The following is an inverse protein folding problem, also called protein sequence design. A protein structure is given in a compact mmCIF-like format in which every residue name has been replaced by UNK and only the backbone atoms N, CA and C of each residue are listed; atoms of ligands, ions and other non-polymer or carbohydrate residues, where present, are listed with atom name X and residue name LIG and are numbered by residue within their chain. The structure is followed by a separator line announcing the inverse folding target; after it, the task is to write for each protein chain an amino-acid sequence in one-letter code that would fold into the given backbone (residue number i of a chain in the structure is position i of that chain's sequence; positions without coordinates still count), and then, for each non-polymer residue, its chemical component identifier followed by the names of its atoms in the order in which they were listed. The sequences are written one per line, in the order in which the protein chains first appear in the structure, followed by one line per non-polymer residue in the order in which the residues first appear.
data_IF_269578723550
#
_entry.id   IF_269578723550
#
_cell.length_a   1.000
_cell.length_b   1.000
_cell.length_c   1.000
_cell.angle_alpha   90.00
_cell.angle_beta   90.00
_cell.angle_gamma   90.00
#
_symmetry.space_group_name_H-M   'P 1'
#
loop_
_entity.id
_entity.type
_entity.pdbx_description
1 polymer ?
#
# COMPACT_ATOMS: atom_id res chain seq x y z
N UNK A 1 -9.52 18.15 36.20
CA UNK A 1 -8.89 17.02 35.13
C UNK A 1 -8.62 17.38 33.60
N UNK A 2 -7.71 17.01 32.86
CA UNK A 2 -7.55 17.47 31.24
C UNK A 2 -8.03 16.01 30.87
N UNK A 3 -9.27 16.39 30.61
CA UNK A 3 -9.87 14.59 29.79
C UNK A 3 -8.68 14.23 28.63
N UNK A 4 -7.73 13.75 28.71
CA UNK A 4 -6.38 13.47 28.23
C UNK A 4 -7.51 12.86 26.47
N UNK A 5 -6.58 13.37 25.28
CA UNK A 5 -7.17 12.75 23.98
C UNK A 5 -6.41 12.04 24.13
N UNK A 6 -6.94 11.31 23.49
CA UNK A 6 -6.57 10.09 22.86
C UNK A 6 -5.65 10.29 21.39
N UNK A 7 -4.63 9.86 20.92
CA UNK A 7 -4.28 10.18 19.44
C UNK A 7 -5.28 10.71 18.30
N UNK A 8 -4.68 10.96 17.77
CA UNK A 8 -5.93 11.24 16.55
C UNK A 8 -6.10 10.01 15.50
N UNK A 9 -7.17 9.62 15.29
CA UNK A 9 -7.62 8.89 14.49
C UNK A 9 -8.98 8.93 13.55
N UNK A 10 -8.99 8.34 12.16
CA UNK A 10 -10.44 8.22 12.03
C UNK A 10 -11.37 7.68 12.31
N UNK A 11 -12.74 8.25 12.75
CA UNK A 11 -13.70 8.00 13.20
C UNK A 11 -14.74 6.77 12.75
N UNK A 12 -14.44 7.39 10.99
CA UNK A 12 -15.30 6.78 10.12
C UNK A 12 -14.55 5.48 9.20
N UNK A 13 -15.28 4.58 9.01
CA UNK A 13 -14.33 3.17 8.01
C UNK A 13 -14.73 4.06 6.56
N UNK A 14 -13.13 2.99 6.20
CA UNK A 14 -13.33 3.56 4.24
C UNK A 14 -14.33 3.31 3.83
N UNK A 15 -14.76 2.28 3.42
CA UNK A 15 -16.40 2.51 3.45
C UNK A 15 -17.43 3.13 3.51
N UNK A 16 -17.13 4.12 4.37
CA UNK A 16 -18.44 5.64 4.58
C UNK A 16 -17.41 6.41 4.24
N UNK A 17 -15.97 6.95 4.19
CA UNK A 17 -15.89 7.81 3.72
C UNK A 17 -15.91 7.57 2.37
N UNK A 18 -16.08 6.87 1.64
CA UNK A 18 -16.13 6.85 0.15
C UNK A 18 -17.56 6.60 -0.19
N UNK A 19 -18.24 6.59 0.62
CA UNK A 19 -19.76 7.03 0.53
C UNK A 19 -19.96 8.05 0.74
N UNK A 20 -19.30 8.96 1.55
CA UNK A 20 -19.72 10.38 1.97
C UNK A 20 -18.49 11.54 0.84
N UNK A 21 -17.86 10.89 0.28
CA UNK A 21 -16.89 11.89 -0.94
C UNK A 21 -17.88 11.64 -2.35
N UNK A 22 -18.50 11.15 -2.42
CA UNK A 22 -19.50 10.67 -3.58
C UNK A 22 -19.94 11.94 -4.24
N UNK A 23 -20.65 12.47 -3.30
CA UNK A 23 -21.12 13.79 -3.33
C UNK A 23 -20.67 15.32 -4.12
N UNK A 24 -19.21 15.17 -3.10
CA UNK A 24 -18.73 16.19 -3.48
C UNK A 24 -17.85 15.60 -4.86
N UNK A 25 -17.55 14.82 -5.46
CA UNK A 25 -16.78 14.03 -6.54
C UNK A 25 -18.12 14.35 -7.70
N UNK A 26 -19.23 14.25 -7.93
CA UNK A 26 -20.46 14.38 -8.50
C UNK A 26 -20.60 16.03 -8.68
N UNK A 27 -20.42 16.96 -7.71
CA UNK A 27 -20.80 17.90 -7.73
C UNK A 27 -19.57 18.57 -9.01
N UNK A 28 -17.79 18.84 -7.92
CA UNK A 28 -17.04 19.42 -8.43
C UNK A 28 -16.07 18.56 -9.16
N UNK A 29 -15.92 17.46 -9.07
CA UNK A 29 -14.99 16.56 -9.80
C UNK A 29 -13.58 16.21 -9.29
N UNK A 30 -12.68 16.98 -10.09
CA UNK A 30 -11.16 16.77 -9.68
C UNK A 30 -11.23 18.26 -8.94
N UNK A 31 -11.89 19.50 -9.41
CA UNK A 31 -11.62 20.77 -9.49
C UNK A 31 -11.49 21.12 -7.66
N UNK A 32 -10.16 22.06 -7.29
CA UNK A 32 -9.76 22.68 -6.25
C UNK A 32 -10.78 23.78 -6.00
N UNK A 33 -11.69 23.37 -4.85
CA UNK A 33 -12.63 23.88 -3.97
C UNK A 33 -12.35 23.95 -2.87
N UNK A 34 -13.08 25.41 -2.15
CA UNK A 34 -13.05 25.82 -1.18
C UNK A 34 -13.30 25.13 0.16
N UNK A 35 -12.69 24.98 1.19
CA UNK A 35 -13.63 24.13 2.25
C UNK A 35 -14.64 24.65 2.43
N UNK A 36 -15.22 25.41 2.51
CA UNK A 36 -16.86 25.87 2.57
C UNK A 36 -18.15 25.30 2.20
N UNK A 37 -17.06 25.29 0.59
CA UNK A 37 -17.99 24.69 -0.86
C UNK A 37 -17.82 23.19 -0.55
N UNK A 38 -16.75 22.52 0.09
CA UNK A 38 -16.65 21.21 0.29
C UNK A 38 -17.77 20.81 1.30
N UNK A 39 -18.03 21.57 2.12
CA UNK A 39 -18.73 21.07 3.95
C UNK A 39 -20.29 21.12 2.99
N UNK A 40 -20.46 22.42 2.12
CA UNK A 40 -21.76 22.26 1.90
C UNK A 40 -22.18 21.04 0.60
N UNK A 41 -21.25 20.34 -0.59
CA UNK A 41 -21.44 19.52 -0.89
C UNK A 41 -20.94 18.22 -0.80
N UNK A 42 -21.00 17.92 0.89
CA UNK A 42 -20.72 16.88 1.59
C UNK A 42 -22.34 17.01 2.83
N UNK A 43 -23.29 18.43 2.49
CA UNK A 43 -24.59 17.92 2.82
C UNK A 43 -24.71 18.90 4.40
N UNK A 44 -23.66 19.48 4.31
CA UNK A 44 -23.99 20.44 5.44
C UNK A 44 -23.72 21.83 5.77
N UNK A 45 -24.50 22.48 6.07
CA UNK A 45 -25.01 24.26 6.03
C UNK A 45 -23.60 25.30 6.33
N UNK A 46 -22.20 24.65 6.15
CA UNK A 46 -20.99 25.32 6.74
C UNK A 46 -19.80 24.50 7.26
N UNK A 47 -19.22 25.55 7.64
CA UNK A 47 -17.86 25.24 8.59
C UNK A 47 -18.28 25.17 9.74
N UNK A 48 -18.64 23.84 10.04
CA UNK A 48 -18.57 23.42 12.02
C UNK A 48 -17.83 22.16 12.35
N UNK A 49 -17.68 21.81 13.71
CA UNK A 49 -17.45 21.02 14.27
C UNK A 49 -17.46 19.78 13.48
N UNK A 50 -18.61 19.36 13.13
CA UNK A 50 -19.15 17.67 12.09
C UNK A 50 -18.08 17.93 10.82
N UNK A 51 -18.69 19.08 10.49
CA UNK A 51 -18.03 19.33 9.22
C UNK A 51 -16.35 19.54 8.95
N UNK A 52 -15.82 19.46 9.84
CA UNK A 52 -14.44 19.74 10.08
C UNK A 52 -13.95 18.21 10.09
N UNK A 53 -14.34 17.60 10.68
CA UNK A 53 -14.38 16.36 11.56
C UNK A 53 -14.60 15.28 9.98
N UNK A 54 -15.31 15.57 9.14
CA UNK A 54 -15.76 14.61 8.28
C UNK A 54 -14.61 15.30 7.42
N UNK A 55 -14.16 16.21 6.86
CA UNK A 55 -13.20 16.45 6.24
C UNK A 55 -11.64 16.57 6.47
N UNK A 56 -12.00 16.38 7.48
CA UNK A 56 -10.41 15.76 8.79
C UNK A 56 -10.32 14.22 8.28
N UNK A 57 -11.06 13.56 8.33
CA UNK A 57 -11.20 11.79 8.17
C UNK A 57 -11.18 11.91 7.26
N UNK A 58 -11.49 12.26 5.42
CA UNK A 58 -11.17 12.22 4.18
C UNK A 58 -10.27 12.58 3.69
N UNK A 59 -9.12 13.38 4.32
CA UNK A 59 -7.97 13.82 4.28
C UNK A 59 -7.22 12.59 5.27
N UNK A 60 -7.13 12.37 6.30
CA UNK A 60 -6.92 11.01 6.33
C UNK A 60 -6.76 9.85 5.86
N UNK A 61 -7.45 9.84 5.26
CA UNK A 61 -7.52 8.55 3.95
C UNK A 61 -7.48 8.81 2.53
N UNK A 62 -6.49 10.11 2.52
CA UNK A 62 -6.04 10.70 1.30
C UNK A 62 -6.96 10.84 0.30
N UNK A 63 -8.18 10.95 0.50
CA UNK A 63 -9.33 11.19 -0.76
C UNK A 63 -9.39 12.42 -0.81
N UNK A 64 -9.06 13.05 0.09
CA UNK A 64 -8.93 14.55 0.24
C UNK A 64 -7.54 15.01 -0.12
N UNK A 65 -6.64 16.01 -0.89
CA UNK A 65 -6.17 16.47 -1.17
C UNK A 65 -5.92 18.00 -1.11
N UNK A 66 -4.67 18.62 -0.24
CA UNK A 66 -4.64 20.19 -0.44
C UNK A 66 -4.43 20.45 -2.11
N UNK A 67 -4.87 21.59 -2.80
CA UNK A 67 -4.39 22.50 -3.71
C UNK A 67 -4.39 23.68 -3.97
N UNK A 68 -3.27 24.52 -3.49
CA UNK A 68 -3.73 25.59 -3.54
C UNK A 68 -4.49 26.23 -2.04
N UNK A 69 -5.14 27.16 -2.22
CA UNK A 69 -5.94 27.82 -1.00
C UNK A 69 -7.01 26.73 -1.06
N UNK A 70 -7.63 25.69 -1.75
CA UNK A 70 -8.65 24.77 -1.38
C UNK A 70 -8.56 23.59 -1.38
N UNK A 71 -9.27 22.48 -1.60
CA UNK A 71 -8.74 20.95 -1.74
C UNK A 71 -9.64 20.49 -2.68
N UNK A 72 -9.17 19.35 -3.33
CA UNK A 72 -9.26 18.50 -4.37
C UNK A 72 -9.62 17.02 -4.35
N UNK A 73 -10.81 16.66 -4.69
CA UNK A 73 -10.75 15.37 -4.72
C UNK A 73 -9.48 14.62 -5.46
N UNK A 74 -8.17 13.18 -4.62
CA UNK A 74 -7.60 12.89 -5.16
C UNK A 74 -7.63 11.71 -6.44
N UNK A 75 -6.65 11.80 -7.28
CA UNK A 75 -6.77 10.70 -8.05
C UNK A 75 -6.93 9.23 -7.17
N UNK A 76 -6.93 8.62 -6.16
CA UNK A 76 -6.61 7.72 -5.95
C UNK A 76 -8.74 7.86 -5.18
N UNK A 77 -8.87 8.81 -4.87
CA UNK A 77 -10.56 8.38 -4.88
C UNK A 77 -11.39 8.46 -5.93
N UNK A 78 -10.86 9.44 -6.92
CA UNK A 78 -11.61 9.32 -8.27
C UNK A 78 -11.26 7.68 -8.85
N UNK A 79 -10.12 6.90 -8.87
CA UNK A 79 -9.77 5.60 -8.97
C UNK A 79 -10.73 4.64 -8.52
N UNK A 80 -10.93 5.07 -7.36
CA UNK A 80 -12.00 3.88 -6.26
C UNK A 80 -13.43 4.01 -6.79
N UNK A 81 -13.67 5.70 -7.35
CA UNK A 81 -15.04 5.51 -7.47
C UNK A 81 -15.99 5.35 -8.83
N UNK A 82 -14.99 5.79 -9.96
CA UNK A 82 -15.05 5.68 -11.40
C UNK A 82 -14.93 3.95 -11.82
N UNK A 83 -14.31 3.46 -11.10
CA UNK A 83 -13.66 1.47 -11.39
C UNK A 83 -14.46 0.61 -11.05
N UNK A 84 -14.72 -0.39 -11.58
CA UNK A 84 -15.70 -1.19 -10.98
C UNK A 84 -14.61 -2.07 -9.88
N UNK A 85 -15.79 -2.91 -9.06
CA UNK A 85 -14.89 -3.89 -8.24
C UNK A 85 -14.23 -5.17 -8.89
N UNK A 86 -13.48 -5.25 -8.31
CA UNK A 86 -12.12 -6.38 -8.91
C UNK A 86 -11.26 -5.59 -9.94
N UNK A 87 -11.09 -4.33 -9.75
CA UNK A 87 -10.26 -3.58 -11.17
C UNK A 87 -8.70 -3.54 -9.95
N UNK A 88 -7.46 -3.98 -10.68
CA UNK A 88 -6.59 -4.25 -10.11
C UNK A 88 -6.04 -2.51 -9.60
N UNK A 89 -6.93 -1.67 -9.88
CA UNK A 89 -6.30 -0.30 -10.17
C UNK A 89 -7.02 0.06 -8.97
N UNK A 90 -8.12 -0.38 -9.36
CA UNK A 90 -9.08 -0.02 -7.78
C UNK A 90 -8.76 -0.48 -6.51
N UNK A 91 -8.49 -2.00 -6.57
CA UNK A 91 -7.73 -2.34 -5.85
C UNK A 91 -6.11 -1.93 -5.15
N UNK A 92 -5.01 -1.71 -5.79
CA UNK A 92 -4.30 -0.81 -5.45
C UNK A 92 -4.70 0.86 -4.59
N UNK A 93 -5.40 1.51 -5.35
CA UNK A 93 -6.02 2.40 -4.61
C UNK A 93 -6.20 2.41 -3.33
N UNK A 94 -7.76 1.39 -3.02
CA UNK A 94 -8.30 1.37 -1.74
C UNK A 94 -7.37 1.12 -0.72
N UNK A 95 -6.53 0.14 -1.15
CA UNK A 95 -5.03 -0.58 -0.41
C UNK A 95 -4.00 0.79 0.04
N UNK A 96 -3.98 1.66 -0.48
CA UNK A 96 -3.28 2.88 -0.49
C UNK A 96 -4.06 4.00 0.23
N UNK A 97 -5.79 3.95 0.28
CA UNK A 97 -6.38 4.81 1.10
C UNK A 97 -6.77 3.80 2.71
N UNK A 98 -6.65 2.73 2.68
CA UNK A 98 -7.38 1.90 3.62
C UNK A 98 -5.94 2.43 4.79
N UNK A 99 -4.65 1.97 4.21
CA UNK A 99 -3.55 2.87 5.64
C UNK A 99 -2.79 3.82 5.19
N UNK A 100 -3.42 5.02 4.80
CA UNK A 100 -3.05 6.12 4.38
C UNK A 100 -2.94 6.86 6.06
N UNK A 101 -3.70 6.34 7.10
CA UNK A 101 -3.80 6.90 8.38
C UNK A 101 -2.54 6.57 8.65
N UNK A 102 -1.97 7.17 9.63
CA UNK A 102 -0.67 6.56 9.73
C UNK A 102 -0.72 5.59 11.32
N UNK A 103 -1.84 5.62 11.92
CA UNK A 103 -1.81 4.66 13.13
C UNK A 103 -2.29 3.26 12.29
N UNK A 104 -3.07 3.36 10.99
CA UNK A 104 -3.40 1.88 10.53
C UNK A 104 -2.32 1.78 9.63
N UNK A 105 -1.39 2.68 9.09
CA UNK A 105 0.04 1.95 8.58
C UNK A 105 0.80 1.02 9.63
N UNK A 106 1.22 1.61 11.06
CA UNK A 106 2.06 1.66 11.94
C UNK A 106 1.16 0.24 12.39
N UNK A 107 -0.40 0.37 12.67
CA UNK A 107 -0.78 -1.11 12.80
C UNK A 107 -0.03 -2.49 11.99
N UNK A 108 -0.54 -2.17 10.73
CA UNK A 108 0.03 -2.79 9.61
C UNK A 108 0.98 -3.29 9.21
N UNK A 109 2.15 -2.85 9.57
CA UNK A 109 3.25 -2.61 9.31
C UNK A 109 4.18 -3.98 10.89
N UNK A 110 3.26 -3.35 11.89
CA UNK A 110 3.05 -4.53 13.24
C UNK A 110 2.67 -5.70 13.15
N UNK A 111 1.89 -5.94 12.61
CA UNK A 111 0.72 -7.09 12.81
C UNK A 111 0.94 -7.88 11.01
N UNK A 112 1.35 -6.96 10.63
CA UNK A 112 0.86 -7.47 8.75
C UNK A 112 -0.69 -7.86 8.58
N UNK A 113 -0.87 -8.98 7.79
CA UNK A 113 -2.11 -9.02 7.35
C UNK A 113 -2.93 -10.02 8.48
N UNK A 114 -2.75 -10.87 9.11
CA UNK A 114 -2.90 -11.39 11.02
C UNK A 114 -3.25 -10.89 11.56
N UNK A 115 -4.44 -10.43 11.75
CA UNK A 115 -4.53 -9.62 13.46
C UNK A 115 -4.79 -10.63 14.19
N UNK A 116 -4.42 -9.86 15.46
CA UNK A 116 -4.45 -10.75 16.79
C UNK A 116 -5.63 -10.31 16.98
N UNK A 117 -5.91 -11.36 18.27
CA UNK A 117 -7.45 -11.49 18.67
C UNK A 117 -7.36 -9.59 19.30
N UNK A 118 -8.82 -8.95 19.37
CA UNK A 118 -9.17 -7.61 19.58
C UNK A 118 -8.46 -7.24 21.05
N UNK A 119 -8.62 -8.41 22.17
CA UNK A 119 -8.19 -7.82 23.55
C UNK A 119 -6.51 -7.49 23.39
N UNK A 120 -5.81 -8.07 22.42
CA UNK A 120 -4.47 -7.93 22.16
C UNK A 120 -4.45 -6.58 21.42
N UNK A 121 -4.74 -6.47 20.25
CA UNK A 121 -5.18 -5.16 20.01
C UNK A 121 -5.33 -4.01 20.47
N UNK A 122 -6.32 -3.92 21.63
CA UNK A 122 -6.84 -3.33 22.66
C UNK A 122 -5.84 -2.75 23.71
N UNK A 123 -5.23 -3.77 24.31
CA UNK A 123 -4.48 -3.31 25.19
C UNK A 123 -2.72 -2.95 24.60
N UNK A 124 -2.70 -3.60 23.00
CA UNK A 124 -1.65 -2.35 22.12
C UNK A 124 -1.91 -1.20 22.15
N UNK A 125 -3.30 -0.79 21.88
CA UNK A 125 -3.57 0.75 21.66
C UNK A 125 -3.47 1.29 23.02
N UNK A 126 -3.68 0.89 24.20
CA UNK A 126 -3.83 1.39 25.79
C UNK A 126 -2.77 1.57 25.93
N UNK A 127 -1.18 1.06 25.84
CA UNK A 127 -0.23 1.20 25.66
C UNK A 127 0.52 2.63 24.80
N UNK A 128 -0.21 2.55 23.71
CA UNK A 128 0.25 4.02 22.98
C UNK A 128 -0.84 5.47 23.53
N UNK A 129 -1.52 5.23 24.57
CA UNK A 129 -2.23 6.11 25.50
C UNK A 129 -3.46 6.39 25.25
N UNK A 130 -3.80 5.48 24.36
CA UNK A 130 -5.57 5.54 23.93
C UNK A 130 -6.13 5.31 24.73
N UNK A 131 -7.37 6.12 25.08
CA UNK A 131 -8.63 5.69 26.23
C UNK A 131 -9.26 4.32 25.69
N UNK A 132 -9.57 3.72 26.41
CA UNK A 132 -9.92 2.43 26.17
C UNK A 132 -11.26 2.41 25.55
N UNK A 133 -12.40 3.27 24.92
CA UNK A 133 -13.16 3.12 23.76
C UNK A 133 -13.13 3.86 22.69
N UNK A 134 -11.81 4.60 22.83
CA UNK A 134 -11.28 5.10 21.48
C UNK A 134 -10.70 3.81 20.94
N UNK A 135 -9.94 3.62 22.09
CA UNK A 135 -8.97 1.96 21.59
C UNK A 135 -10.30 0.97 20.73
N UNK A 136 -10.95 0.73 21.45
CA UNK A 136 -12.09 -0.01 21.10
C UNK A 136 -12.97 0.33 19.71
N UNK A 137 -12.94 1.57 19.26
CA UNK A 137 -13.57 2.32 18.20
C UNK A 137 -12.17 1.86 16.92
N UNK A 138 -10.62 2.51 17.26
CA UNK A 138 -9.78 1.97 16.35
C UNK A 138 -9.46 0.53 15.77
N UNK A 139 -10.04 -0.22 16.60
CA UNK A 139 -10.19 -1.86 16.33
C UNK A 139 -11.30 -2.19 15.32
N UNK A 140 -12.00 -1.54 15.82
CA UNK A 140 -13.65 -1.68 14.97
C UNK A 140 -13.11 -1.39 13.44
N UNK A 141 -13.19 0.19 13.22
CA UNK A 141 -12.84 0.70 11.83
C UNK A 141 -11.65 0.41 11.68
N UNK A 142 -10.85 -0.25 12.18
CA UNK A 142 -9.23 -0.94 11.27
C UNK A 142 -9.57 -2.37 11.10
N UNK A 143 -10.39 -3.18 11.72
CA UNK A 143 -10.78 -4.41 10.79
C UNK A 143 -11.68 -4.52 9.57
N UNK A 144 -12.95 -3.03 9.88
CA UNK A 144 -13.88 -3.10 8.71
C UNK A 144 -12.78 -2.62 6.76
N UNK A 145 -11.60 -1.75 7.22
CA UNK A 145 -10.42 -1.49 6.60
C UNK A 145 -10.11 -2.82 5.79
N UNK A 146 -9.33 -3.46 6.48
CA UNK A 146 -8.92 -4.48 6.28
C UNK A 146 -10.14 -5.58 5.76
N UNK A 147 -11.36 -5.68 5.85
CA UNK A 147 -12.03 -6.86 5.37
C UNK A 147 -12.36 -5.84 4.03
N UNK A 148 -12.80 -4.92 3.79
CA UNK A 148 -13.18 -4.02 2.69
C UNK A 148 -12.07 -4.37 1.75
N UNK A 149 -10.72 -4.50 2.21
CA UNK A 149 -9.60 -4.94 1.00
C UNK A 149 -9.63 -5.65 0.55
N UNK A 150 -9.85 -6.99 1.88
CA UNK A 150 -9.88 -8.40 1.37
C UNK A 150 -10.80 -8.82 0.47
N UNK A 151 -12.14 -8.51 0.82
CA UNK A 151 -13.50 -8.40 0.02
C UNK A 151 -12.73 -8.21 -1.53
N UNK A 152 -12.32 -6.91 -1.64
CA UNK A 152 -11.98 -6.78 -3.23
C UNK A 152 -10.73 -6.89 -4.09
N UNK A 153 -10.02 -7.69 -3.06
CA UNK A 153 -8.86 -8.57 -3.38
C UNK A 153 -9.09 -9.85 -3.96
N UNK A 154 -10.34 -10.32 -2.91
CA UNK A 154 -10.99 -12.15 -3.01
C UNK A 154 -11.73 -12.18 -4.14
N UNK A 155 -12.66 -11.14 -4.85
CA UNK A 155 -13.03 -10.80 -5.77
C UNK A 155 -12.39 -10.89 -7.32
N UNK A 156 -11.19 -10.63 -7.37
CA UNK A 156 -10.53 -10.90 -8.16
C UNK A 156 -9.23 -12.29 -8.29
N UNK A 157 -9.71 -12.94 -7.46
CA UNK A 157 -9.58 -14.35 -7.71
C UNK A 157 -10.31 -15.22 -8.51
N UNK A 158 -11.59 -14.96 -8.46
CA UNK A 158 -12.76 -15.70 -9.09
C UNK A 158 -13.08 -15.69 -10.66
N UNK A 159 -12.98 -14.42 -11.07
CA UNK A 159 -13.07 -14.30 -12.63
C UNK A 159 -12.02 -14.49 -13.56
N UNK A 160 -10.34 -14.42 -13.44
CA UNK A 160 -9.76 -14.99 -14.29
C UNK A 160 -8.79 -16.29 -14.43
N UNK A 161 -10.01 -17.08 -15.01
CA UNK A 161 -9.83 -18.16 -15.73
C UNK A 161 -10.09 -18.99 -16.87
N UNK A 162 -10.06 -17.83 -17.89
CA UNK A 162 -10.83 -18.30 -19.18
C UNK A 162 -9.26 -18.27 -20.11
N UNK A 163 -8.93 -19.01 -20.45
CA UNK A 163 -7.72 -18.89 -21.85
C UNK A 163 -7.93 -18.95 -23.13
N UNK A 164 -7.61 -17.26 -23.02
CA UNK A 164 -8.43 -16.82 -24.59
C UNK A 164 -7.19 -17.85 -25.78
N UNK A 165 -7.50 -18.72 -26.59
CA UNK A 165 -6.75 -18.92 -27.57
C UNK A 165 -5.91 -17.87 -28.02
N UNK A 166 -4.93 -17.76 -28.55
CA UNK A 166 -3.91 -17.09 -29.26
C UNK A 166 -3.70 -17.52 -30.65
N UNK A 167 -4.40 -17.34 -31.51
CA UNK A 167 -4.20 -17.64 -32.94
C UNK A 167 -3.02 -16.83 -33.31
N UNK A 168 -1.94 -17.53 -33.54
CA UNK A 168 -0.71 -17.40 -34.26
C UNK A 168 -0.98 -16.74 -35.68
N UNK A 169 -0.29 -15.25 -35.95
CA UNK A 169 -0.24 -14.93 -37.33
C UNK A 169 1.15 -14.78 -36.97
N UNK A 170 1.92 -15.24 -38.26
CA UNK A 170 3.77 -15.09 -38.66
C UNK A 170 4.54 -13.96 -38.83
N UNK A 171 5.42 -13.95 -37.81
CA UNK A 171 6.12 -12.68 -38.24
C UNK A 171 6.93 -12.72 -39.58
N UNK A 172 7.71 -11.73 -39.82
CA UNK A 172 8.60 -11.13 -40.97
C UNK A 172 9.61 -10.11 -40.03
N UNK A 173 10.84 -10.64 -40.68
CA UNK A 173 12.22 -9.59 -39.71
C UNK A 173 12.53 -8.26 -40.36
N UNK A 174 12.72 -7.21 -39.64
CA UNK A 174 13.88 -6.24 -39.69
C UNK A 174 13.85 -5.45 -41.09
N UNK A 175 14.22 -3.85 -41.56
CA UNK A 175 15.49 -3.05 -41.22
C UNK A 175 15.40 -2.09 -40.59
N UNK A 176 16.37 -1.70 -40.31
CA UNK A 176 17.12 -0.88 -39.24
C UNK A 176 17.26 0.61 -40.58
N UNK A 177 18.06 1.87 -39.49
CA UNK A 177 17.37 3.48 -39.03
C UNK A 177 18.07 4.35 -39.78
N UNK A 178 17.60 5.69 -39.54
CA UNK A 178 17.84 6.42 -38.64
C UNK A 178 17.16 7.31 -38.24
N UNK A 179 17.45 7.83 -36.64
CA UNK A 179 17.48 9.39 -35.66
C UNK A 179 17.90 10.19 -36.27
N UNK A 180 17.64 11.88 -35.83
CA UNK A 180 17.14 11.91 -34.59
C UNK A 180 16.33 13.30 -33.93
N UNK A 181 16.20 13.71 -32.98
CA UNK A 181 15.02 14.80 -32.67
C UNK A 181 14.05 14.39 -31.56
N UNK A 182 13.41 14.48 -30.50
CA UNK A 182 13.90 15.45 -29.33
C UNK A 182 12.85 14.58 -28.31
N UNK A 183 13.51 15.03 -27.05
CA UNK A 183 12.75 15.03 -25.25
C UNK A 183 12.19 14.18 -24.89
N UNK A 184 13.28 13.54 -24.18
CA UNK A 184 13.14 13.79 -22.53
C UNK A 184 11.46 12.66 -22.07
N UNK A 185 11.91 11.93 -22.45
CA UNK A 185 11.05 10.80 -21.95
C UNK A 185 12.01 10.23 -20.73
N UNK A 186 11.70 10.37 -19.27
CA UNK A 186 12.29 9.33 -18.14
C UNK A 186 11.28 8.05 -18.19
N UNK A 187 12.38 7.17 -18.70
CA UNK A 187 11.87 5.63 -18.59
C UNK A 187 11.49 5.65 -16.94
N UNK A 188 10.15 5.82 -16.85
CA UNK A 188 9.55 5.07 -15.44
C UNK A 188 9.86 3.22 -15.72
N UNK A 189 10.74 3.21 -14.73
CA UNK A 189 11.33 1.62 -15.00
C UNK A 189 10.10 0.84 -14.21
N UNK A 190 9.03 0.45 -15.30
CA UNK A 190 8.26 -0.68 -14.42
C UNK A 190 8.43 -1.32 -13.41
N UNK A 191 8.26 -1.10 -12.38
CA UNK A 191 8.43 -2.06 -11.27
C UNK A 191 7.55 -3.08 -11.48
N UNK A 192 8.21 -4.49 -11.50
CA UNK A 192 7.10 -5.27 -11.71
C UNK A 192 7.03 -5.62 -10.41
N UNK A 193 5.75 -6.59 -9.43
CA UNK A 193 5.52 -5.99 -8.11
C UNK A 193 6.57 -7.31 -7.98
N UNK A 194 7.20 -7.37 -7.53
CA UNK A 194 8.24 -8.53 -6.50
C UNK A 194 7.48 -9.05 -5.43
N UNK A 195 6.65 -10.35 -5.50
CA UNK A 195 6.41 -11.10 -4.38
C UNK A 195 7.55 -11.59 -3.43
N UNK A 196 7.46 -11.19 -2.22
CA UNK A 196 8.88 -11.83 -1.82
C UNK A 196 8.43 -12.51 -0.31
N UNK A 197 9.30 -13.27 0.18
CA UNK A 197 9.19 -13.96 1.57
C UNK A 197 10.48 -13.60 2.24
N UNK A 198 10.27 -13.23 3.14
CA UNK A 198 11.67 -13.12 4.19
C UNK A 198 11.92 -14.66 4.86
N UNK A 199 13.23 -15.41 5.02
CA UNK A 199 13.59 -16.93 5.50
C UNK A 199 14.69 -16.32 6.32
N UNK A 200 14.56 -16.02 7.55
CA UNK A 200 15.64 -15.66 9.07
C UNK A 200 16.54 -17.41 9.19
N UNK A 201 17.10 -17.57 8.50
CA UNK A 201 18.37 -18.67 9.33
C UNK A 201 19.34 -18.57 10.10
N UNK A 202 19.22 -18.70 11.24
CA UNK A 202 20.18 -18.50 12.24
C UNK A 202 20.08 -17.17 12.75
N UNK A 203 21.39 -16.39 12.01
CA UNK A 203 21.66 -14.89 12.54
C UNK A 203 21.93 -14.26 10.85
N UNK A 204 20.97 -14.74 10.11
CA UNK A 204 21.10 -14.37 8.49
C UNK A 204 19.75 -14.26 8.18
N UNK A 205 19.59 -13.15 7.45
CA UNK A 205 17.97 -12.88 6.93
C UNK A 205 18.34 -12.97 5.14
N UNK A 206 17.88 -13.98 4.83
CA UNK A 206 17.61 -14.19 3.11
C UNK A 206 16.06 -14.13 2.84
N UNK A 207 15.99 -12.83 1.79
CA UNK A 207 14.97 -12.29 1.09
C UNK A 207 14.73 -13.55 -0.25
N UNK A 208 14.27 -13.91 -0.60
CA UNK A 208 13.75 -14.54 -1.92
C UNK A 208 12.62 -13.52 -2.31
N UNK A 209 12.44 -13.02 -3.65
CA UNK A 209 11.68 -12.38 -4.65
C UNK A 209 11.19 -12.88 -5.85
N UNK A 210 10.23 -13.58 -6.18
CA UNK A 210 9.61 -13.91 -7.91
C UNK A 210 8.81 -12.62 -8.09
N UNK A 211 8.31 -13.18 -9.46
CA UNK A 211 7.56 -12.52 -10.42
C UNK A 211 6.93 -13.81 -11.01
N UNK A 212 5.33 -13.30 -10.98
CA UNK A 212 4.59 -14.35 -11.59
C UNK A 212 3.93 -15.32 -10.60
N UNK A 213 3.59 -16.56 -11.32
CA UNK A 213 2.95 -17.48 -10.63
C UNK A 213 4.36 -18.65 -10.11
N UNK A 214 4.51 -19.23 -9.09
CA UNK A 214 5.77 -20.26 -8.44
C UNK A 214 4.86 -21.45 -8.16
N UNK A 215 5.17 -22.03 -9.01
CA UNK A 215 4.47 -23.36 -9.07
C UNK A 215 5.71 -24.45 -8.47
N UNK A 216 5.16 -25.70 -8.14
CA UNK A 216 5.94 -26.46 -7.55
C UNK A 216 7.10 -26.67 -8.37
N UNK A 217 7.01 -27.38 -9.15
CA UNK A 217 8.53 -27.39 -10.41
C UNK A 217 9.29 -25.87 -10.73
N UNK A 218 8.90 -24.58 -10.50
CA UNK A 218 10.00 -23.29 -10.25
C UNK A 218 10.39 -23.62 -8.97
N UNK A 219 10.18 -23.95 -7.58
CA UNK A 219 10.67 -24.24 -6.51
C UNK A 219 11.94 -25.20 -6.48
N UNK A 220 11.31 -26.73 -7.29
CA UNK A 220 12.11 -27.08 -7.33
C UNK A 220 13.78 -27.23 -8.33
N UNK A 221 13.63 -26.36 -8.68
CA UNK A 221 14.42 -25.70 -10.09
C UNK A 221 15.37 -24.52 -9.20
N UNK A 222 14.62 -23.95 -8.39
CA UNK A 222 15.36 -23.07 -7.35
C UNK A 222 16.16 -23.51 -6.41
N UNK A 223 15.46 -24.55 -5.84
CA UNK A 223 16.47 -25.31 -4.95
C UNK A 223 17.74 -26.23 -5.57
N UNK A 224 17.49 -26.48 -6.55
CA UNK A 224 18.50 -27.63 -7.57
C UNK A 224 19.58 -26.47 -7.24
N UNK A 225 19.31 -25.17 -8.09
CA UNK A 225 19.96 -24.24 -8.18
C UNK A 225 20.86 -23.68 -7.22
N UNK A 226 20.39 -23.15 -5.80
CA UNK A 226 21.12 -23.16 -4.83
C UNK A 226 22.14 -24.10 -4.27
N UNK A 227 21.53 -25.53 -4.10
CA UNK A 227 22.28 -26.57 -4.29
C UNK A 227 23.44 -26.27 -5.07
N UNK A 228 23.17 -26.38 -6.46
CA UNK A 228 25.12 -26.25 -7.58
C UNK A 228 26.00 -25.02 -6.81
N UNK A 229 24.89 -23.82 -6.58
CA UNK A 229 25.91 -22.28 -6.13
C UNK A 229 26.18 -22.55 -4.58
N UNK A 230 25.97 -23.64 -4.13
CA UNK A 230 26.42 -23.34 -2.60
C UNK A 230 27.99 -23.22 -2.22
N UNK A 231 28.59 -24.07 -3.00
CA UNK A 231 30.26 -23.88 -2.95
C UNK A 231 30.90 -22.36 -3.49
N UNK A 232 29.98 -21.55 -4.23
CA UNK A 232 30.30 -20.37 -4.41
C UNK A 232 30.10 -19.22 -3.80
N UNK A 233 29.06 -19.75 -2.68
CA UNK A 233 29.00 -18.89 -1.52
C UNK A 233 29.60 -18.87 -0.61
N UNK A 234 30.77 -19.80 -0.29
CA UNK A 234 31.58 -19.62 0.66
C UNK A 234 32.69 -19.13 0.31
N UNK A 235 32.78 -18.61 -0.60
CA UNK A 235 34.05 -17.90 -1.13
C UNK A 235 34.05 -15.94 -0.83
N UNK A 236 33.13 -15.47 0.07
CA UNK A 236 33.23 -14.21 0.33
C UNK A 236 32.99 -13.38 1.68
N UNK A 237 33.85 -14.57 3.04
CA UNK A 237 33.50 -14.06 3.80
C UNK A 237 35.18 -14.39 4.09
N UNK A 238 36.23 -13.82 3.74
CA UNK A 238 38.03 -14.48 3.94
C UNK A 238 38.47 -12.37 3.52
N UNK A 239 38.53 -11.77 3.81
CA UNK A 239 39.11 -10.67 4.41
C UNK A 239 38.99 -9.61 5.50
N UNK A 240 38.92 -9.56 6.98
CA UNK A 240 39.25 -8.84 7.46
C UNK A 240 39.78 -8.93 9.06
N UNK A 241 41.03 -10.05 8.95
CA UNK A 241 42.06 -9.66 10.34
C UNK A 241 43.70 -10.35 9.31
N UNK A 242 43.87 -8.37 9.20
CA UNK A 242 45.75 -8.81 8.80
C UNK A 242 46.16 -8.84 10.12
N UNK A 243 47.21 -9.71 10.41
CA UNK A 243 48.02 -9.87 11.57
C UNK A 243 49.29 -8.94 10.77
N UNK A 244 50.37 -8.38 11.63
CA UNK A 244 51.58 -8.31 11.18
C UNK A 244 52.02 -7.43 10.22
N UNK A 245 52.46 -5.86 11.01
CA UNK A 245 53.42 -5.09 10.41
C UNK A 245 54.41 -5.38 11.47
N UNK A 246 55.29 -5.67 10.67
CA UNK A 246 57.11 -6.18 10.96
C UNK A 246 57.82 -5.90 11.64
N UNK A 247 58.73 -6.13 12.21
CA UNK A 247 59.80 -5.61 12.70
C UNK A 247 60.84 -4.95 12.25
N UNK A 248 61.33 -3.62 13.71
CA UNK A 248 63.08 -3.78 13.35
C UNK A 248 63.22 -1.69 13.16
N UNK A 249 63.58 -1.42 14.81
CA UNK A 249 64.34 -0.14 14.53
C UNK A 249 65.18 0.02 16.01
N UNK A 250 66.23 -1.43 16.46
CA UNK A 250 67.29 -1.22 16.30
C UNK A 250 68.15 -2.16 17.43
#
# INVERSE_FOLDING_TARGET
MTKGRSPNYPQLTLEEAIQRIRPLYEAAHTYSTEKRVIAENLGYNGLHGKSLTLIGALRRYALLEPEGEGMRVSDDAVTILELPKGDPQRMAALGRAAFAPRLFAEMYAEFGNVLPNDVTLKHHLIKKQFLPKAAEEVVRVYRANLELVKEETGAYNDDMIQPAEVKTLSLQPERTPPTPNTEGFARSSATVPQTGFKVEISDKAVFVSYSGTVDRGVIERLIKYLEITRDAFTASHASDDEPDVESKAK
#
